data_IF_186990158128
#
_entry.id   IF_186990158128
#
_cell.length_a   1.000
_cell.length_b   1.000
_cell.length_c   1.000
_cell.angle_alpha   90.00
_cell.angle_beta   90.00
_cell.angle_gamma   90.00
#
_symmetry.space_group_name_H-M   'P 1'
#
loop_
_entity.id
_entity.type
_entity.pdbx_description
1 polymer ?
#
# COMPACT_ATOMS: atom_id res chain seq x y z
N UNK A 1 30.02 -3.08 0.90
CA UNK A 1 30.79 -3.23 -0.27
C UNK A 1 29.76 -4.75 -0.90
N UNK A 2 29.41 -4.17 -2.58
CA UNK A 2 28.71 -5.52 -3.33
C UNK A 2 29.45 -6.35 -3.59
N UNK A 3 29.07 -7.68 -2.60
CA UNK A 3 30.11 -8.40 -3.15
C UNK A 3 29.47 -9.03 -4.74
N UNK A 4 30.95 -9.14 -5.20
CA UNK A 4 30.52 -10.12 -6.43
C UNK A 4 30.41 -11.66 -6.72
N UNK A 5 30.12 -12.35 -5.09
CA UNK A 5 29.83 -13.48 -5.03
C UNK A 5 27.96 -13.22 -4.54
N UNK A 6 27.35 -12.31 -3.89
CA UNK A 6 25.76 -12.57 -3.54
C UNK A 6 26.50 -12.80 -2.06
N UNK A 7 24.88 -12.55 -1.65
CA UNK A 7 24.84 -12.05 -0.16
C UNK A 7 24.06 -14.03 0.70
N UNK A 8 25.17 -15.16 0.53
CA UNK A 8 24.86 -16.03 1.20
C UNK A 8 24.83 -16.41 2.61
N UNK A 9 23.95 -17.02 3.38
CA UNK A 9 24.00 -17.63 4.60
C UNK A 9 23.28 -19.28 4.90
N UNK A 10 23.42 -19.36 6.32
CA UNK A 10 23.31 -21.04 6.34
C UNK A 10 24.08 -22.06 6.76
N UNK A 11 24.60 -22.72 7.16
CA UNK A 11 25.67 -23.97 7.32
C UNK A 11 26.49 -24.08 6.36
N UNK A 12 25.81 -24.34 5.08
CA UNK A 12 26.24 -24.66 3.91
C UNK A 12 26.03 -23.20 2.93
N UNK A 13 25.81 -22.21 3.17
CA UNK A 13 26.06 -21.36 2.39
C UNK A 13 25.04 -20.96 1.06
N UNK A 14 24.04 -22.09 1.31
CA UNK A 14 23.53 -22.44 -0.34
C UNK A 14 21.87 -21.15 0.04
N UNK A 15 21.77 -20.62 1.18
CA UNK A 15 20.63 -19.89 1.41
C UNK A 15 21.07 -18.79 1.48
N UNK A 16 19.61 -17.65 1.38
CA UNK A 16 20.30 -16.30 1.64
C UNK A 16 20.19 -16.11 2.77
N UNK A 17 21.06 -14.71 3.18
CA UNK A 17 21.78 -14.43 4.61
C UNK A 17 20.02 -13.57 4.82
N UNK A 18 19.31 -13.84 6.12
CA UNK A 18 18.41 -13.37 6.51
C UNK A 18 18.73 -13.16 8.14
N UNK A 19 19.60 -12.22 8.39
CA UNK A 19 19.30 -11.91 9.61
C UNK A 19 20.01 -10.23 10.24
N UNK A 20 19.96 -9.90 11.45
CA UNK A 20 20.52 -7.94 11.37
C UNK A 20 21.62 -7.95 10.80
N UNK A 21 22.82 -9.05 11.59
CA UNK A 21 24.26 -9.25 10.70
C UNK A 21 24.65 -9.25 9.84
N UNK A 22 23.98 -9.56 9.05
CA UNK A 22 24.59 -9.97 7.23
C UNK A 22 23.66 -9.23 6.81
N UNK A 23 22.11 -8.73 7.05
CA UNK A 23 21.33 -8.50 5.88
C UNK A 23 20.36 -9.62 6.00
N UNK A 24 18.98 -8.94 5.29
CA UNK A 24 17.78 -9.68 4.90
C UNK A 24 17.69 -9.69 3.11
N UNK A 25 18.06 -11.06 2.65
CA UNK A 25 18.48 -11.10 1.09
C UNK A 25 17.22 -11.78 0.62
N UNK A 26 17.13 -11.48 -0.63
CA UNK A 26 15.98 -12.59 -1.74
C UNK A 26 16.24 -13.86 -2.15
N UNK A 27 15.70 -14.69 -1.82
CA UNK A 27 16.19 -15.98 -2.47
C UNK A 27 14.82 -15.71 -3.58
N UNK A 28 14.47 -15.03 -4.17
CA UNK A 28 13.67 -14.89 -5.04
C UNK A 28 14.51 -14.21 -6.31
N UNK A 29 15.63 -13.64 -5.94
CA UNK A 29 16.62 -13.19 -6.92
C UNK A 29 18.09 -14.30 -7.09
N UNK A 30 18.56 -14.35 -8.08
CA UNK A 30 19.77 -15.56 -8.45
C UNK A 30 20.69 -14.84 -7.37
N UNK A 31 21.24 -15.14 -6.85
CA UNK A 31 22.63 -14.71 -6.06
C UNK A 31 22.49 -14.04 -4.73
N UNK A 32 21.26 -14.01 -4.11
CA UNK A 32 21.15 -13.31 -3.07
C UNK A 32 21.22 -11.62 -3.44
N UNK A 33 21.32 -11.03 -4.13
CA UNK A 33 21.47 -10.08 -4.52
C UNK A 33 20.62 -8.91 -4.58
N UNK A 34 19.25 -8.96 -3.96
CA UNK A 34 18.08 -7.78 -4.11
C UNK A 34 17.49 -8.42 -2.30
N UNK A 35 17.51 -7.31 -1.79
CA UNK A 35 16.39 -6.72 -0.59
C UNK A 35 15.37 -7.94 -0.41
N UNK A 36 15.06 -8.70 0.60
CA UNK A 36 14.05 -9.75 0.57
C UNK A 36 13.08 -8.57 0.87
N UNK A 37 11.59 -8.78 0.66
CA UNK A 37 10.49 -8.29 1.20
C UNK A 37 10.37 -7.40 2.29
N UNK A 38 10.41 -5.90 2.07
CA UNK A 38 10.22 -4.93 2.96
C UNK A 38 11.27 -5.08 3.96
N UNK A 39 12.84 -4.99 3.52
CA UNK A 39 14.08 -4.33 3.48
C UNK A 39 14.61 -3.45 2.29
N UNK A 40 15.54 -2.74 2.72
CA UNK A 40 15.97 -2.01 2.12
C UNK A 40 17.45 -1.84 2.94
N UNK A 41 18.29 -0.41 1.83
CA UNK A 41 19.40 0.17 1.82
C UNK A 41 20.87 -0.99 1.46
N UNK A 42 21.68 -0.17 1.39
CA UNK A 42 22.72 -1.02 0.57
C UNK A 42 23.11 -2.44 1.22
N UNK A 43 23.02 -2.80 2.72
CA UNK A 43 23.02 -3.90 3.28
C UNK A 43 21.84 -4.71 3.59
N UNK A 44 20.35 -4.31 2.74
CA UNK A 44 19.12 -5.04 3.32
C UNK A 44 19.08 -5.31 4.61
N UNK A 45 19.81 -4.10 5.64
CA UNK A 45 19.17 -4.34 7.28
C UNK A 45 18.61 -3.52 7.37
N UNK A 46 17.60 -2.62 6.76
CA UNK A 46 17.01 -1.17 7.20
C UNK A 46 15.53 -1.99 6.99
N UNK A 47 14.43 -1.97 7.91
CA UNK A 47 13.31 -2.22 7.79
C UNK A 47 12.33 -1.45 6.86
N UNK A 48 11.47 -1.40 6.13
CA UNK A 48 11.10 -0.52 5.75
C UNK A 48 9.71 0.15 6.51
N UNK A 49 9.34 1.08 6.68
CA UNK A 49 7.72 1.39 7.49
C UNK A 49 6.87 0.52 7.47
N UNK A 50 6.50 -0.03 8.33
CA UNK A 50 5.43 -0.82 8.70
C UNK A 50 5.26 -1.93 7.31
N UNK A 51 6.47 -2.44 6.73
CA UNK A 51 6.38 -3.30 5.44
C UNK A 51 5.48 -2.61 4.51
N UNK A 52 5.26 -1.27 4.24
CA UNK A 52 4.37 -0.53 3.27
C UNK A 52 2.52 -1.09 3.49
N UNK A 53 2.81 -1.33 4.41
CA UNK A 53 1.33 -2.08 5.49
C UNK A 53 1.32 -3.89 5.06
N UNK A 54 2.14 -4.31 4.06
CA UNK A 54 1.54 -5.11 2.97
C UNK A 54 0.60 -4.80 2.03
N UNK A 55 0.55 -3.61 1.38
CA UNK A 55 -0.17 -2.60 0.37
C UNK A 55 0.57 -2.15 -0.66
N UNK A 56 2.34 -2.56 -0.64
CA UNK A 56 3.51 -2.09 -1.80
C UNK A 56 4.54 -3.21 -1.79
N UNK A 57 5.25 -2.25 -2.59
CA UNK A 57 6.69 -2.85 -2.27
C UNK A 57 7.79 -1.33 -2.11
N UNK A 58 8.79 -1.60 -1.15
CA UNK A 58 9.33 -0.83 -0.88
C UNK A 58 10.72 -0.61 -1.79
N UNK A 59 11.12 -0.23 -2.24
CA UNK A 59 12.62 0.76 -2.96
C UNK A 59 13.30 0.66 -2.36
N UNK A 60 14.57 1.06 -2.86
CA UNK A 60 16.35 0.81 -2.88
C UNK A 60 16.26 1.89 -1.63
N UNK A 61 15.63 2.88 -1.42
CA UNK A 61 15.72 4.15 -0.42
C UNK A 61 14.77 4.29 0.46
N UNK A 62 14.04 2.98 0.83
CA UNK A 62 13.14 2.91 2.27
C UNK A 62 11.86 3.32 1.69
N UNK A 63 11.32 3.87 0.59
CA UNK A 63 10.14 4.99 0.32
C UNK A 63 8.63 3.32 -0.71
N UNK A 64 7.74 3.31 0.22
CA UNK A 64 6.85 2.32 -0.05
C UNK A 64 6.17 3.35 -1.63
N UNK A 65 6.29 1.98 -2.62
CA UNK A 65 5.38 2.29 -3.94
C UNK A 65 4.51 1.50 -3.84
N UNK A 66 3.36 2.03 -3.41
CA UNK A 66 1.74 1.80 -3.09
C UNK A 66 1.31 0.76 -4.08
N UNK A 67 0.56 0.02 -3.96
CA UNK A 67 -0.18 -1.52 -4.82
C UNK A 67 -1.32 -0.35 -5.24
N UNK A 68 -2.10 -0.15 -6.69
CA UNK A 68 -2.96 0.52 -7.51
C UNK A 68 -3.73 -0.40 -8.15
N UNK A 69 -4.63 -1.69 -7.56
CA UNK A 69 -5.38 -2.60 -8.77
C UNK A 69 -6.87 -2.70 -7.97
N UNK A 70 -7.47 -3.06 -8.21
CA UNK A 70 -8.64 -3.81 -8.40
C UNK A 70 -8.39 -5.07 -7.51
N UNK A 71 -7.79 -5.40 -7.61
CA UNK A 71 -7.34 -6.92 -6.87
C UNK A 71 -6.68 -6.87 -5.15
N UNK A 72 -5.61 -5.78 -5.60
CA UNK A 72 -5.03 -5.76 -4.52
C UNK A 72 -5.45 -4.68 -2.98
N UNK A 73 -5.92 -3.19 -4.19
CA UNK A 73 -6.41 -2.30 -3.44
C UNK A 73 -6.16 -1.31 -4.22
N UNK A 74 -6.08 0.43 -4.17
CA UNK A 74 -5.54 1.18 -4.56
C UNK A 74 -5.35 1.86 -3.51
N UNK A 75 -3.89 2.04 -2.89
CA UNK A 75 -3.48 2.73 -1.40
C UNK A 75 -2.73 4.06 -1.89
N UNK A 76 -2.37 4.26 -0.70
CA UNK A 76 -1.58 5.73 -1.21
C UNK A 76 -1.20 6.37 0.35
N UNK A 77 0.21 6.90 0.80
CA UNK A 77 0.51 7.40 2.08
C UNK A 77 1.88 6.64 1.71
N UNK A 78 3.05 7.64 2.78
CA UNK A 78 4.43 6.57 3.33
C UNK A 78 4.31 5.28 3.39
N UNK A 79 3.43 4.46 3.76
CA UNK A 79 3.49 3.48 4.40
C UNK A 79 2.42 2.44 3.90
N UNK A 80 1.41 2.99 2.48
CA UNK A 80 0.46 2.50 1.39
C UNK A 80 -0.35 1.75 2.68
N UNK A 81 -1.04 2.80 3.81
CA UNK A 81 -1.79 2.42 5.13
C UNK A 81 -2.79 2.77 4.83
N UNK A 82 -3.24 4.34 3.41
CA UNK A 82 -4.21 5.05 3.22
C UNK A 82 -4.95 4.68 1.71
N UNK A 83 -6.41 4.78 1.97
CA UNK A 83 -7.04 4.61 0.53
C UNK A 83 -6.55 5.55 -0.54
N UNK A 84 -6.14 5.23 -1.48
CA UNK A 84 -6.36 6.35 -2.60
C UNK A 84 -7.18 7.11 -3.21
N UNK A 85 -7.13 7.95 -3.05
CA UNK A 85 -8.34 9.36 -3.39
C UNK A 85 -9.42 8.71 -4.29
N UNK A 86 -10.99 8.86 -3.80
CA UNK A 86 -12.33 7.78 -5.32
C UNK A 86 -12.15 6.00 -4.33
N UNK A 87 -11.15 5.87 -3.25
CA UNK A 87 -11.30 4.43 -2.96
C UNK A 87 -11.44 4.31 -1.32
N UNK A 88 -12.34 3.32 -1.31
CA UNK A 88 -12.64 2.73 0.79
C UNK A 88 -12.56 1.02 0.78
N UNK A 89 -13.17 1.22 1.87
CA UNK A 89 -13.45 -0.24 2.64
C UNK A 89 -11.77 -0.54 2.84
N UNK A 90 -11.93 -2.01 3.77
CA UNK A 90 -10.80 -2.67 4.45
C UNK A 90 -9.93 -2.85 3.69
N UNK A 91 -10.11 -2.66 2.07
CA UNK A 91 -8.98 -3.28 1.39
C UNK A 91 -9.01 -2.28 -0.14
N UNK A 92 -9.73 -1.31 0.24
CA UNK A 92 -9.70 0.08 -0.98
C UNK A 92 -9.67 -0.50 -2.36
N UNK A 93 -10.44 -1.63 -2.17
CA UNK A 93 -11.14 -2.04 -3.45
C UNK A 93 -11.95 -1.34 -4.27
N UNK A 94 -12.98 -0.67 -3.24
CA UNK A 94 -14.04 0.06 -3.23
C UNK A 94 -14.08 0.88 -4.23
N UNK A 95 -14.53 1.52 -5.39
CA UNK A 95 -14.42 2.55 -6.06
C UNK A 95 -15.55 3.62 -5.58
N UNK A 96 -15.72 4.92 -5.21
CA UNK A 96 -16.40 5.85 -5.24
C UNK A 96 -16.61 6.44 -6.57
N UNK A 97 -17.27 6.01 -7.10
CA UNK A 97 -18.26 6.12 -8.22
C UNK A 97 -19.62 7.34 -7.83
N UNK A 98 -20.59 7.59 -9.26
CA UNK A 98 -21.33 7.83 -9.18
C UNK A 98 -22.74 7.50 -8.49
N UNK A 99 -22.65 6.04 -8.62
CA UNK A 99 -24.07 5.54 -7.93
C UNK A 99 -23.73 4.94 -6.28
N UNK A 100 -21.74 5.77 -5.86
CA UNK A 100 -22.18 5.17 -4.10
C UNK A 100 -22.42 6.06 -3.57
N UNK A 101 -22.13 7.55 -4.24
CA UNK A 101 -22.79 8.93 -3.82
C UNK A 101 -23.20 10.03 -4.48
N UNK A 102 -24.35 9.60 -4.71
CA UNK A 102 -25.09 10.07 -6.28
C UNK A 102 -25.45 11.81 -5.52
N UNK A 103 -25.88 11.86 -4.74
CA UNK A 103 -26.09 13.40 -4.36
C UNK A 103 -24.70 14.08 -3.44
N UNK A 104 -23.80 13.34 -3.27
CA UNK A 104 -23.09 13.43 -2.22
C UNK A 104 -21.34 13.59 -2.49
N UNK A 105 -20.28 13.45 -1.98
CA UNK A 105 -19.27 13.34 -2.23
C UNK A 105 -18.61 12.13 -1.30
N UNK A 106 -17.47 11.40 -1.55
CA UNK A 106 -17.35 10.09 -1.15
C UNK A 106 -16.20 10.55 -0.03
N UNK A 107 -16.25 10.08 1.48
CA UNK A 107 -15.67 10.10 2.29
C UNK A 107 -14.24 8.95 2.28
N UNK A 108 -12.92 9.10 2.83
CA UNK A 108 -11.86 8.49 3.21
C UNK A 108 -12.17 7.10 3.28
N UNK A 109 -13.43 7.08 4.02
CA UNK A 109 -13.80 5.72 4.72
C UNK A 109 -14.72 5.05 4.35
N UNK A 110 -15.55 5.51 3.18
CA UNK A 110 -16.60 5.44 2.40
C UNK A 110 -17.81 5.61 2.77
N UNK A 111 -17.82 6.75 4.22
CA UNK A 111 -18.72 7.82 4.14
C UNK A 111 -19.29 8.49 3.37
N UNK A 112 -20.59 8.78 2.60
CA UNK A 112 -20.90 9.66 1.96
C UNK A 112 -21.56 11.30 2.60
N UNK A 113 -20.84 12.27 2.16
CA UNK A 113 -21.15 13.27 2.65
C UNK A 113 -22.05 14.08 1.90
N UNK A 114 -23.26 13.79 2.14
CA UNK A 114 -24.69 14.26 0.80
C UNK A 114 -24.66 16.15 0.77
N UNK A 115 -24.82 16.64 -0.31
CA UNK A 115 -25.22 17.50 -0.53
C UNK A 115 -26.62 18.60 -0.09
N UNK A 116 -26.20 19.80 0.35
CA UNK A 116 -27.20 20.58 1.44
C UNK A 116 -27.27 21.57 1.03
N UNK A 117 -27.25 21.73 -0.25
CA UNK A 117 -27.17 22.82 -0.94
C UNK A 117 -28.04 23.24 -2.30
N UNK A 118 -28.97 24.66 -2.29
CA UNK A 118 -29.52 24.99 -3.71
C UNK A 118 -28.85 24.66 -4.77
N UNK A 119 -27.44 24.77 -5.07
CA UNK A 119 -27.28 24.51 -6.72
C UNK A 119 -26.66 22.97 -6.79
N UNK A 120 -26.41 22.16 -5.95
CA UNK A 120 -26.38 20.61 -5.77
C UNK A 120 -26.85 19.69 -5.43
N UNK A 121 -27.82 20.46 -4.84
CA UNK A 121 -29.42 19.89 -3.99
C UNK A 121 -29.56 19.29 -2.33
N UNK A 122 -30.70 19.22 -1.96
CA UNK A 122 -30.35 18.48 -0.27
C UNK A 122 -31.00 17.02 -0.57
N UNK A 123 -29.80 16.56 -0.31
CA UNK A 123 -29.79 14.16 -0.33
C UNK A 123 -29.65 14.42 1.01
N UNK A 124 -30.05 13.12 1.27
CA UNK A 124 -29.73 12.53 2.70
C UNK A 124 -29.62 10.69 2.42
N UNK A 125 -29.32 10.62 3.49
CA UNK A 125 -28.99 8.27 3.64
C UNK A 125 -27.89 8.63 3.15
N UNK A 126 -27.29 6.86 3.22
CA UNK A 126 -25.84 6.45 3.45
C UNK A 126 -25.12 6.98 2.11
N UNK A 127 -26.14 6.61 1.23
CA UNK A 127 -25.84 7.13 -0.33
C UNK A 127 -26.35 8.18 -0.90
N UNK A 128 -26.67 9.41 -0.10
CA UNK A 128 -27.09 10.81 -0.76
C UNK A 128 -28.16 10.37 -2.28
N UNK A 129 -29.02 9.29 -1.55
CA UNK A 129 -30.02 8.69 -2.72
C UNK A 129 -31.48 9.22 -2.61
N UNK A 130 -31.71 9.88 -1.60
CA UNK A 130 -33.02 10.59 -0.79
C UNK A 130 -32.92 11.60 -1.09
N UNK A 131 -34.01 12.74 -1.33
CA UNK A 131 -34.23 13.88 -1.16
C UNK A 131 -34.48 14.17 0.60
N UNK A 132 -34.00 15.24 1.07
CA UNK A 132 -34.63 15.74 2.08
C UNK A 132 -35.57 17.14 1.87
N UNK A 133 -36.54 16.80 2.27
CA UNK A 133 -37.50 17.22 2.38
C UNK A 133 -37.92 17.78 3.87
#
# INVERSE_FOLDING_TARGET
ANSTHGHWGGANCTACASSSAAGYWSAASSGCRQCAAGYFGALCQSACPSLCSGHGTCGSNGACTCDRSSSTGSWTGVGCSVCASGYYGANCTIQCNANTCVGGTCQSDGSCRCFSNASAGFFTGASCRRCRF
#
